data_IF_512510016941
#
_entry.id   IF_512510016941
#
_cell.length_a   1.000
_cell.length_b   1.000
_cell.length_c   1.000
_cell.angle_alpha   90.00
_cell.angle_beta   90.00
_cell.angle_gamma   90.00
#
_symmetry.space_group_name_H-M   'P 1'
#
loop_
_entity.id
_entity.type
_entity.pdbx_description
1 polymer ?
#
# COMPACT_ATOMS: atom_id res chain seq x y z
N UNK A 1 1.02 -9.39 21.02
CA UNK A 1 -0.46 -9.93 21.83
C UNK A 1 -1.09 -8.28 22.79
N UNK A 2 -2.28 -8.05 22.05
CA UNK A 2 -2.59 -6.77 22.62
C UNK A 2 -3.98 -7.19 23.36
N UNK A 3 -3.81 -7.20 24.89
CA UNK A 3 -5.13 -7.38 25.48
C UNK A 3 -5.21 -6.45 25.98
N UNK A 4 -6.53 -6.16 25.62
CA UNK A 4 -7.46 -4.76 26.23
C UNK A 4 -8.12 -5.02 27.66
N UNK A 5 -8.10 -4.63 28.23
CA UNK A 5 -8.32 -4.30 29.67
C UNK A 5 -10.18 -4.25 29.80
N UNK A 6 -11.03 -4.97 29.85
CA UNK A 6 -12.24 -5.06 30.58
C UNK A 6 -12.35 -4.59 32.12
N UNK A 7 -13.02 -3.45 32.13
CA UNK A 7 -13.62 -2.14 33.46
C UNK A 7 -14.85 -3.60 33.73
N UNK A 8 -14.61 -4.03 34.54
CA UNK A 8 -15.54 -4.82 35.51
C UNK A 8 -16.70 -4.03 36.17
N UNK A 9 -17.69 -3.44 35.52
CA UNK A 9 -19.04 -2.53 36.67
C UNK A 9 -19.53 -3.57 37.27
N UNK A 10 -19.16 -3.23 38.69
CA UNK A 10 -20.22 -3.27 40.07
C UNK A 10 -21.29 -3.13 39.84
N UNK A 11 -22.32 -3.60 40.43
CA UNK A 11 -24.23 -3.48 40.36
C UNK A 11 -24.33 -4.44 42.37
N UNK A 12 -24.31 -3.46 42.80
CA UNK A 12 -25.13 -4.06 44.09
C UNK A 12 -26.23 -4.24 44.37
N UNK A 13 -26.89 -5.38 44.68
CA UNK A 13 -28.46 -5.55 45.03
C UNK A 13 -28.89 -4.50 46.53
N UNK A 14 -29.77 -3.96 46.81
CA UNK A 14 -30.62 -3.80 47.66
C UNK A 14 -31.28 -2.31 47.24
N UNK A 15 -32.37 -2.16 47.53
CA UNK A 15 -33.82 -2.79 48.50
C UNK A 15 -35.33 -2.96 48.28
N UNK A 16 -35.93 -3.86 48.35
CA UNK A 16 -36.96 -4.08 47.73
C UNK A 16 -38.12 -3.56 48.74
N UNK A 17 -38.66 -2.70 48.18
CA UNK A 17 -40.33 -2.58 49.30
C UNK A 17 -41.41 -2.50 48.14
N UNK A 18 -42.48 -3.58 48.24
CA UNK A 18 -43.55 -3.56 47.97
C UNK A 18 -43.77 -2.10 47.05
N UNK A 19 -44.88 -1.94 46.24
CA UNK A 19 -45.96 -1.35 45.93
C UNK A 19 -46.78 -1.73 44.55
N UNK A 20 -48.37 -1.95 44.52
CA UNK A 20 -48.97 -2.48 43.91
C UNK A 20 -49.11 -1.88 42.53
N UNK A 21 -49.14 -2.52 41.23
CA UNK A 21 -49.29 -1.33 40.48
C UNK A 21 -48.65 -2.09 39.21
N UNK A 22 -49.96 -2.70 37.83
CA UNK A 22 -49.35 -3.48 37.14
C UNK A 22 -48.45 -3.01 35.89
N UNK A 23 -47.19 -3.57 36.44
CA UNK A 23 -45.93 -3.15 35.63
C UNK A 23 -46.50 -5.00 34.67
N UNK A 24 -46.71 -4.38 33.17
CA UNK A 24 -46.50 -5.39 32.64
C UNK A 24 -44.92 -5.82 32.29
N UNK A 25 -44.16 -6.69 32.42
CA UNK A 25 -42.84 -6.98 32.32
C UNK A 25 -42.82 -7.29 31.08
N UNK A 26 -42.87 -6.17 30.28
CA UNK A 26 -42.04 -6.94 28.90
C UNK A 26 -40.80 -7.18 28.78
N UNK A 27 -40.79 -8.54 29.69
CA UNK A 27 -39.69 -9.02 29.37
C UNK A 27 -39.31 -9.41 27.59
N UNK A 28 -38.43 -8.17 27.34
CA UNK A 28 -37.53 -8.21 25.96
C UNK A 28 -36.83 -9.57 26.43
N UNK A 29 -37.10 -10.68 25.91
CA UNK A 29 -36.46 -12.03 25.53
C UNK A 29 -35.06 -11.95 24.72
N UNK A 30 -34.04 -11.65 25.50
CA UNK A 30 -33.00 -11.39 24.34
C UNK A 30 -33.39 -12.75 23.41
N UNK A 31 -32.70 -12.13 21.61
CA UNK A 31 -33.14 -13.30 20.81
C UNK A 31 -32.07 -14.40 20.81
N UNK A 32 -32.95 -15.40 21.54
CA UNK A 32 -32.15 -16.98 21.09
C UNK A 32 -31.84 -17.00 20.01
N UNK A 33 -30.30 -16.96 19.91
CA UNK A 33 -29.69 -17.28 18.23
C UNK A 33 -29.96 -18.66 18.48
N UNK A 34 -31.12 -19.27 17.83
CA UNK A 34 -31.54 -20.59 17.00
C UNK A 34 -30.20 -20.65 15.90
N UNK A 35 -29.10 -21.24 16.40
CA UNK A 35 -27.62 -21.31 15.21
C UNK A 35 -27.81 -22.68 14.44
N UNK A 36 -29.19 -22.66 13.90
CA UNK A 36 -29.46 -24.21 13.07
C UNK A 36 -28.31 -24.81 12.25
N UNK A 37 -27.29 -23.77 11.75
CA UNK A 37 -26.09 -23.93 10.99
C UNK A 37 -25.39 -24.76 11.74
N UNK A 38 -24.70 -25.76 11.40
CA UNK A 38 -23.52 -25.99 12.34
C UNK A 38 -22.22 -26.07 11.38
N UNK A 39 -22.73 -24.89 10.06
CA UNK A 39 -21.06 -24.43 9.56
C UNK A 39 -20.76 -23.19 10.17
N UNK A 40 -21.83 -22.46 10.88
CA UNK A 40 -21.33 -21.16 11.64
C UNK A 40 -21.43 -20.99 13.17
N UNK A 41 -20.29 -21.00 13.75
CA UNK A 41 -20.02 -21.02 15.21
C UNK A 41 -20.37 -19.35 15.57
N UNK A 42 -21.48 -19.22 16.02
CA UNK A 42 -21.88 -17.82 16.35
C UNK A 42 -22.04 -17.92 18.39
N UNK A 43 -21.26 -17.38 18.96
CA UNK A 43 -21.38 -16.63 19.93
C UNK A 43 -22.68 -16.07 20.69
N UNK A 44 -22.41 -16.16 21.84
CA UNK A 44 -23.85 -15.77 22.43
C UNK A 44 -24.33 -14.17 22.06
N UNK A 45 -23.13 -13.67 22.26
CA UNK A 45 -22.94 -11.93 21.33
C UNK A 45 -23.06 -11.99 20.38
N UNK A 46 -23.85 -12.52 19.58
CA UNK A 46 -23.77 -12.83 17.92
C UNK A 46 -22.57 -12.38 17.39
N UNK A 47 -21.27 -12.68 17.76
CA UNK A 47 -19.89 -12.94 16.72
C UNK A 47 -20.12 -13.97 16.04
N UNK A 48 -19.53 -14.19 14.73
CA UNK A 48 -19.17 -15.08 14.09
C UNK A 48 -17.43 -15.60 14.29
N UNK A 49 -17.82 -16.50 14.51
CA UNK A 49 -15.95 -16.50 15.56
C UNK A 49 -15.52 -17.84 14.14
N UNK A 50 -16.51 -18.57 13.50
CA UNK A 50 -15.80 -20.04 12.98
C UNK A 50 -16.94 -19.83 11.37
N UNK A 51 -16.21 -20.06 10.46
CA UNK A 51 -17.38 -20.54 9.28
C UNK A 51 -16.46 -21.98 8.77
N UNK A 52 -17.28 -22.76 8.80
CA UNK A 52 -16.73 -24.49 8.51
C UNK A 52 -17.14 -24.76 7.67
N UNK A 53 -17.83 -24.67 6.75
CA UNK A 53 -18.96 -24.90 5.68
C UNK A 53 -17.38 -24.93 4.66
N UNK A 54 -18.39 -25.13 3.25
CA UNK A 54 -17.38 -25.35 2.12
C UNK A 54 -17.66 -24.85 0.89
N UNK A 55 -18.63 -23.71 0.79
CA UNK A 55 -19.25 -23.02 0.01
C UNK A 55 -18.67 -21.94 -0.92
N UNK A 56 -18.33 -21.81 -1.69
CA UNK A 56 -17.72 -20.93 -2.58
C UNK A 56 -18.27 -19.59 -2.51
N UNK A 57 -19.77 -19.71 -1.64
CA UNK A 57 -20.72 -17.92 -1.73
C UNK A 57 -20.98 -18.33 0.05
N UNK A 58 -20.85 -17.29 0.88
CA UNK A 58 -21.32 -17.36 2.18
C UNK A 58 -22.45 -16.41 2.32
N UNK A 59 -24.00 -17.08 2.87
CA UNK A 59 -24.42 -16.08 3.65
C UNK A 59 -24.41 -16.08 4.82
N UNK A 60 -24.07 -14.67 4.74
CA UNK A 60 -24.05 -14.71 6.34
C UNK A 60 -24.89 -14.47 7.63
N UNK A 61 -25.59 -14.82 8.32
CA UNK A 61 -26.96 -15.59 8.67
C UNK A 61 -27.33 -13.89 9.62
N UNK A 62 -28.38 -13.45 9.46
CA UNK A 62 -29.12 -12.21 9.62
C UNK A 62 -29.00 -12.09 11.28
N UNK A 63 -28.82 -12.88 12.20
CA UNK A 63 -28.55 -12.91 13.55
C UNK A 63 -27.27 -12.56 13.91
N UNK A 64 -26.05 -12.85 13.18
CA UNK A 64 -24.89 -12.07 13.27
C UNK A 64 -24.67 -10.75 13.54
N UNK A 65 -24.11 -10.45 14.22
CA UNK A 65 -24.15 -8.78 15.10
C UNK A 65 -22.29 -8.36 14.83
N UNK A 66 -21.54 -8.95 14.53
CA UNK A 66 -20.15 -8.89 14.44
C UNK A 66 -19.46 -10.27 13.58
N UNK A 67 -18.18 -9.68 13.40
CA UNK A 67 -17.51 -11.24 12.56
C UNK A 67 -16.10 -10.74 12.96
N UNK A 68 -16.22 -12.13 13.53
CA UNK A 68 -14.55 -11.63 14.50
C UNK A 68 -13.22 -12.10 13.24
N UNK A 69 -12.18 -12.06 14.10
CA UNK A 69 -11.04 -12.39 13.55
C UNK A 69 -10.91 -13.42 13.27
N UNK A 70 -10.32 -13.28 11.73
CA UNK A 70 -10.07 -14.80 10.78
C UNK A 70 -11.46 -15.96 10.89
N UNK A 71 -12.55 -15.26 10.85
CA UNK A 71 -13.59 -16.01 11.06
C UNK A 71 -13.79 -17.20 10.18
N UNK A 72 -12.91 -17.34 9.02
CA UNK A 72 -12.93 -17.83 7.63
C UNK A 72 -12.19 -18.98 7.36
N UNK A 73 -11.14 -19.00 8.84
CA UNK A 73 -10.11 -19.91 8.41
C UNK A 73 -9.95 -21.41 8.99
N UNK A 74 -11.35 -21.62 9.39
CA UNK A 74 -11.66 -22.90 9.84
C UNK A 74 -12.21 -23.58 8.51
N UNK A 75 -12.72 -22.81 7.33
CA UNK A 75 -13.19 -23.67 6.32
C UNK A 75 -11.94 -24.51 5.40
N UNK A 76 -12.45 -25.79 5.54
CA UNK A 76 -10.97 -26.26 4.25
C UNK A 76 -11.36 -26.11 2.74
N UNK A 77 -12.30 -24.65 2.46
CA UNK A 77 -12.09 -23.86 1.08
C UNK A 77 -11.83 -22.59 1.36
N UNK A 78 -11.66 -22.27 2.45
CA UNK A 78 -11.03 -20.67 2.57
C UNK A 78 -10.81 -19.97 1.60
N UNK A 79 -9.34 -20.60 0.98
CA UNK A 79 -9.09 -19.90 -0.20
C UNK A 79 -9.83 -20.04 -1.39
N UNK A 80 -10.94 -20.32 -2.07
CA UNK A 80 -11.94 -20.41 -3.24
C UNK A 80 -13.24 -20.10 -2.88
N UNK A 81 -13.30 -19.41 -1.06
CA UNK A 81 -14.56 -18.53 -0.85
C UNK A 81 -14.32 -17.31 -2.09
N UNK A 82 -15.32 -17.46 -2.91
CA UNK A 82 -15.48 -15.80 -3.89
C UNK A 82 -16.07 -15.15 -3.55
N UNK A 83 -17.06 -15.13 -2.39
CA UNK A 83 -18.49 -14.06 -2.26
C UNK A 83 -19.00 -14.54 -0.95
N UNK A 84 -18.91 -12.95 0.11
CA UNK A 84 -19.12 -12.92 1.44
C UNK A 84 -20.77 -12.17 1.19
N UNK A 85 -21.88 -12.79 1.68
CA UNK A 85 -22.89 -11.99 1.90
C UNK A 85 -23.09 -11.61 3.28
N UNK A 86 -22.97 -9.99 3.52
CA UNK A 86 -23.86 -9.87 5.14
C UNK A 86 -24.80 -9.86 5.14
N UNK A 87 -25.56 -10.20 6.38
CA UNK A 87 -26.76 -10.56 6.85
C UNK A 87 -26.84 -8.98 7.32
N UNK A 88 -28.19 -8.61 7.59
CA UNK A 88 -28.90 -7.42 8.38
C UNK A 88 -28.14 -6.63 9.25
N UNK A 89 -27.90 -7.47 10.32
CA UNK A 89 -27.44 -7.74 11.80
C UNK A 89 -26.20 -6.91 11.83
N UNK A 90 -25.33 -7.36 11.06
CA UNK A 90 -23.70 -7.17 10.82
C UNK A 90 -23.53 -5.80 10.89
N UNK A 91 -23.12 -5.12 12.25
CA UNK A 91 -22.55 -3.77 12.53
C UNK A 91 -21.12 -3.57 12.81
N UNK A 92 -20.17 -4.68 13.42
CA UNK A 92 -18.91 -4.63 13.02
C UNK A 92 -18.32 -5.96 12.49
N UNK A 93 -16.72 -5.78 11.82
CA UNK A 93 -16.15 -6.53 11.07
C UNK A 93 -14.61 -6.17 11.59
N UNK A 94 -13.79 -7.40 12.52
CA UNK A 94 -12.72 -7.15 12.28
C UNK A 94 -12.17 -7.01 10.93
N UNK A 95 -10.33 -6.23 10.88
CA UNK A 95 -10.32 -5.57 10.30
C UNK A 95 -9.49 -6.96 9.47
N UNK A 96 -9.20 -8.16 10.08
CA UNK A 96 -8.50 -8.88 9.42
C UNK A 96 -9.94 -10.48 9.40
N UNK A 97 -11.14 -10.41 9.67
CA UNK A 97 -12.10 -11.45 9.41
C UNK A 97 -12.31 -11.75 8.22
N UNK A 98 -11.53 -11.27 6.99
CA UNK A 98 -11.57 -12.33 5.74
C UNK A 98 -10.13 -12.57 4.82
N UNK A 99 -8.83 -12.40 6.16
CA UNK A 99 -7.80 -12.71 5.99
C UNK A 99 -7.28 -13.82 5.12
N UNK A 100 -8.39 -15.50 5.20
CA UNK A 100 -8.01 -16.22 4.91
C UNK A 100 -8.51 -16.54 3.36
N UNK A 101 -9.72 -15.31 3.04
CA UNK A 101 -9.94 -15.58 1.86
C UNK A 101 -9.64 -15.12 0.66
N UNK A 102 -8.28 -15.88 0.30
CA UNK A 102 -7.55 -15.40 -0.83
C UNK A 102 -8.21 -15.02 -2.24
N UNK A 103 -9.72 -16.02 -2.51
CA UNK A 103 -9.94 -16.00 -3.97
C UNK A 103 -11.33 -15.11 -3.57
N UNK A 104 -11.76 -14.05 -2.48
CA UNK A 104 -12.45 -13.11 -2.45
C UNK A 104 -12.56 -12.26 -3.22
N UNK A 105 -14.03 -11.91 -4.06
CA UNK A 105 -14.26 -11.88 -5.43
C UNK A 105 -15.21 -10.64 -5.08
N UNK A 106 -16.12 -10.38 -3.98
CA UNK A 106 -17.04 -9.23 -4.14
C UNK A 106 -17.35 -10.03 -2.16
N UNK A 107 -17.93 -9.11 -1.36
CA UNK A 107 -18.74 -8.80 -0.53
C UNK A 107 -20.02 -8.15 -1.14
N UNK A 108 -21.08 -8.83 -1.20
CA UNK A 108 -22.27 -8.14 -0.64
C UNK A 108 -22.80 -7.72 0.80
N UNK A 109 -23.71 -7.09 0.47
CA UNK A 109 -24.11 -6.07 1.73
C UNK A 109 -26.08 -6.81 1.59
N UNK A 110 -26.71 -7.32 2.69
CA UNK A 110 -28.38 -7.26 2.84
C UNK A 110 -28.47 -6.14 2.45
N UNK A 111 -29.70 -5.53 1.84
CA UNK A 111 -30.40 -4.57 1.51
C UNK A 111 -30.88 -3.64 3.05
N UNK A 112 -30.74 -4.69 4.24
CA UNK A 112 -31.34 -4.06 5.23
C UNK A 112 -30.27 -3.94 6.27
N UNK A 113 -29.36 -3.97 5.86
CA UNK A 113 -27.99 -3.67 6.59
C UNK A 113 -27.70 -2.21 6.27
N UNK A 114 -27.84 -1.28 7.93
CA UNK A 114 -27.66 -0.20 7.67
C UNK A 114 -26.38 -0.03 8.27
N UNK A 115 -25.71 -0.47 8.73
CA UNK A 115 -24.15 0.02 9.17
C UNK A 115 -22.73 -0.09 7.72
N UNK A 116 -23.33 -1.18 6.91
CA UNK A 116 -22.27 -1.60 5.89
C UNK A 116 -22.94 -1.03 4.65
N UNK A 117 -22.18 -1.44 3.53
CA UNK A 117 -22.60 -0.56 1.79
C UNK A 117 -21.32 -1.57 1.22
N UNK A 118 -21.52 -2.09 0.30
CA UNK A 118 -20.72 -2.56 -1.23
C UNK A 118 -20.70 -1.36 -2.09
N UNK A 119 -19.63 -1.07 -2.48
CA UNK A 119 -19.65 -0.53 -3.94
C UNK A 119 -18.04 -1.26 -4.64
N UNK A 120 -18.45 -1.39 -5.59
CA UNK A 120 -17.25 -1.57 -6.51
C UNK A 120 -16.12 -2.41 -6.36
N UNK A 121 -16.70 -3.56 -5.71
CA UNK A 121 -15.37 -4.27 -4.93
C UNK A 121 -14.99 -3.90 -3.56
N UNK A 122 -15.57 -2.80 -2.85
CA UNK A 122 -15.28 -2.19 -1.82
C UNK A 122 -16.56 -1.94 -0.56
N UNK A 123 -16.07 -2.97 0.50
CA UNK A 123 -17.01 -2.95 1.78
C UNK A 123 -16.89 -2.05 2.59
N UNK A 124 -17.79 -0.80 2.71
CA UNK A 124 -17.34 0.44 3.79
C UNK A 124 -18.46 0.47 4.84
N UNK A 125 -17.88 0.70 5.86
CA UNK A 125 -18.83 0.88 6.75
C UNK A 125 -19.67 2.42 7.13
N UNK A 126 -20.45 2.43 7.46
CA UNK A 126 -21.25 3.55 6.99
C UNK A 126 -20.47 5.26 7.62
N UNK A 127 -19.94 4.87 8.67
CA UNK A 127 -18.95 5.86 9.51
C UNK A 127 -17.52 6.32 8.80
N UNK A 128 -17.72 5.49 7.67
CA UNK A 128 -16.18 5.39 6.85
C UNK A 128 -14.96 5.25 7.89
N UNK A 129 -14.89 4.69 8.85
CA UNK A 129 -13.81 4.52 9.26
C UNK A 129 -13.27 3.30 9.01
N UNK A 130 -13.97 2.84 8.16
CA UNK A 130 -12.98 0.95 7.47
C UNK A 130 -13.48 1.13 5.97
N UNK A 131 -12.78 0.26 5.51
CA UNK A 131 -12.71 0.17 3.80
C UNK A 131 -12.05 -1.16 3.57
N UNK A 132 -12.81 -2.31 3.16
CA UNK A 132 -12.34 -3.57 3.09
C UNK A 132 -12.34 -3.33 1.09
N UNK A 133 -10.97 -3.68 0.59
CA UNK A 133 -10.67 -3.68 -0.78
C UNK A 133 -10.74 -5.02 -1.28
N UNK A 134 -11.66 -6.10 -1.85
CA UNK A 134 -11.41 -7.31 -2.30
C UNK A 134 -10.06 -7.59 -3.15
N UNK A 135 -8.99 -8.69 -3.20
CA UNK A 135 -7.90 -8.48 -3.80
C UNK A 135 -7.93 -8.38 -5.27
N UNK A 136 -9.25 -8.95 -5.87
CA UNK A 136 -9.15 -8.94 -7.31
C UNK A 136 -9.27 -7.03 -8.15
N UNK A 137 -9.27 -6.08 -7.30
CA UNK A 137 -9.55 -4.94 -7.57
C UNK A 137 -8.43 -3.98 -7.35
N UNK A 138 -7.37 -4.67 -6.91
CA UNK A 138 -6.16 -4.00 -6.52
C UNK A 138 -5.20 -4.53 -7.80
N UNK A 139 -3.96 -3.77 -8.20
CA UNK A 139 -3.32 -4.10 -9.68
C UNK A 139 -1.78 -3.45 -8.69
N UNK A 140 -0.74 -3.64 -9.63
CA UNK A 140 0.54 -2.90 -9.34
C UNK A 140 0.32 -1.15 -9.87
N UNK A 141 -0.39 -0.48 -10.42
CA UNK A 141 -0.63 0.55 -10.45
C UNK A 141 -2.04 1.41 -10.25
N UNK A 142 -2.31 0.57 -9.55
CA UNK A 142 -4.40 0.92 -9.02
C UNK A 142 -4.37 -0.16 -7.79
N UNK A 143 -4.16 0.83 -6.37
CA UNK A 143 -3.44 -0.13 -5.43
C UNK A 143 -4.84 0.66 -4.50
N UNK A 144 -4.98 -0.17 -2.59
CA UNK A 144 -5.91 0.52 -2.12
C UNK A 144 -5.72 1.90 -1.37
N UNK A 145 -4.98 2.57 -1.95
CA UNK A 145 -4.60 4.12 -1.61
C UNK A 145 -5.25 4.24 -2.85
N UNK A 146 -5.18 4.07 -4.28
CA UNK A 146 -6.17 4.61 -5.03
C UNK A 146 -7.57 4.28 -5.60
N UNK A 147 -8.11 3.06 -5.00
CA UNK A 147 -9.02 2.70 -4.68
C UNK A 147 -10.22 3.52 -3.67
N UNK A 148 -9.57 4.13 -2.51
CA UNK A 148 -9.74 4.81 -1.44
C UNK A 148 -10.04 6.31 -1.73
N UNK A 149 -8.92 6.62 -2.35
CA UNK A 149 -9.08 8.18 -3.16
C UNK A 149 -10.11 8.34 -3.91
N UNK A 150 -10.87 7.65 -5.07
CA UNK A 150 -11.70 7.41 -5.80
C UNK A 150 -13.07 7.25 -4.84
N UNK A 151 -13.08 6.70 -4.03
CA UNK A 151 -14.83 6.43 -3.32
C UNK A 151 -14.49 7.61 -2.60
N UNK A 152 -13.81 8.41 -2.02
CA UNK A 152 -13.86 9.36 -1.27
C UNK A 152 -14.24 10.48 -1.45
N UNK A 153 -13.56 10.90 -2.68
CA UNK A 153 -14.10 12.10 -3.91
C UNK A 153 -15.45 11.90 -4.04
N UNK A 154 -15.87 11.05 -4.07
CA UNK A 154 -17.41 11.00 -4.74
C UNK A 154 -18.37 11.10 -3.44
N UNK A 155 -18.02 10.53 -2.68
CA UNK A 155 -18.82 10.16 -1.08
C UNK A 155 -18.27 10.68 0.07
N UNK A 156 -17.46 11.79 0.06
CA UNK A 156 -16.99 12.37 1.48
C UNK A 156 -17.24 14.17 1.19
N UNK A 157 -17.41 14.47 2.33
CA UNK A 157 -17.26 15.78 2.11
C UNK A 157 -16.99 16.43 3.74
N UNK A 158 -15.63 16.14 3.81
CA UNK A 158 -14.86 16.47 5.29
C UNK A 158 -13.13 15.63 5.27
N UNK A 159 -13.03 16.01 7.09
CA UNK A 159 -11.65 15.15 6.76
C UNK A 159 -11.66 14.10 7.79
N UNK A 160 -10.98 12.99 8.11
CA UNK A 160 -10.84 12.37 8.34
C UNK A 160 -10.16 10.66 9.12
N UNK A 161 -10.40 9.91 9.43
CA UNK A 161 -9.25 8.47 9.67
C UNK A 161 -9.91 7.37 8.82
N UNK A 162 -9.40 6.84 8.57
CA UNK A 162 -9.84 5.49 8.12
C UNK A 162 -9.09 4.39 7.65
N UNK A 163 -9.61 3.16 8.30
CA UNK A 163 -8.54 1.68 7.81
C UNK A 163 -9.19 1.49 6.29
N UNK A 164 -7.65 1.15 5.63
CA UNK A 164 -8.04 0.47 4.46
C UNK A 164 -7.46 -1.01 4.68
N UNK A 165 -8.06 -2.18 4.32
CA UNK A 165 -7.96 -3.25 4.44
C UNK A 165 -8.24 -4.12 3.28
N UNK A 166 -7.29 -5.12 2.72
CA UNK A 166 -6.73 -5.85 1.58
C UNK A 166 -5.91 -7.38 1.93
N UNK A 167 -6.74 -8.32 2.31
CA UNK A 167 -5.95 -9.28 2.61
C UNK A 167 -5.67 -9.46 4.02
N UNK A 168 -4.31 -9.32 4.42
CA UNK A 168 -3.77 -9.35 5.79
C UNK A 168 -2.63 -7.46 5.67
N UNK A 169 -3.05 -7.03 4.72
CA UNK A 169 -2.69 -5.56 4.70
C UNK A 169 -3.83 -4.74 5.40
N UNK A 170 -3.35 -3.63 6.19
CA UNK A 170 -4.29 -2.71 6.96
C UNK A 170 -2.95 -1.58 7.11
N UNK A 171 -3.87 -0.71 6.24
CA UNK A 171 -3.22 1.14 6.00
C UNK A 171 -4.34 1.68 6.91
N UNK A 172 -3.75 2.59 8.00
CA UNK A 172 -4.11 3.43 9.03
C UNK A 172 -3.86 4.90 8.32
N UNK A 173 -4.83 5.34 7.49
CA UNK A 173 -4.40 6.50 7.20
C UNK A 173 -5.58 7.49 7.77
N UNK A 174 -4.70 9.28 7.50
CA UNK A 174 -5.54 10.16 7.98
C UNK A 174 -5.74 11.32 6.77
N UNK A 175 -7.14 11.84 6.52
CA UNK A 175 -7.08 12.32 4.64
C UNK A 175 -8.06 13.67 5.34
N UNK A 176 -7.09 14.67 4.64
CA UNK A 176 -7.69 16.06 4.80
C UNK A 176 -7.66 16.74 3.51
N UNK A 177 -9.03 17.90 3.26
CA UNK A 177 -8.24 18.62 1.78
C UNK A 177 -7.18 18.96 1.42
N UNK A 178 -7.11 18.75 0.23
CA UNK A 178 -5.88 19.14 -0.71
C UNK A 178 -5.82 20.79 -0.82
N UNK A 179 -4.88 21.16 -0.75
CA UNK A 179 -4.57 22.61 -1.18
C UNK A 179 -5.69 23.23 -2.21
N UNK A 180 -5.91 24.49 -2.31
CA UNK A 180 -6.56 25.33 -3.40
C UNK A 180 -5.71 25.31 -5.21
N UNK A 181 -4.75 24.96 -4.74
CA UNK A 181 -3.20 25.24 -5.58
C UNK A 181 -2.71 23.90 -5.96
N UNK A 182 -3.47 22.87 -5.57
CA UNK A 182 -2.80 21.49 -6.06
C UNK A 182 -2.30 21.00 -6.87
N UNK A 183 -1.48 21.02 -7.73
CA UNK A 183 -1.27 20.69 -9.31
C UNK A 183 -1.93 19.22 -9.61
N UNK A 184 -2.16 18.53 -9.14
CA UNK A 184 -2.86 17.29 -9.54
C UNK A 184 -4.41 17.36 -9.11
N UNK A 185 -4.83 18.29 -9.14
CA UNK A 185 -6.79 18.56 -9.09
C UNK A 185 -7.22 17.51 -8.12
N UNK A 186 -6.35 16.85 -7.17
CA UNK A 186 -6.89 16.24 -5.99
C UNK A 186 -7.64 16.86 -5.03
N UNK A 187 -9.10 16.34 -4.36
CA UNK A 187 -9.74 17.17 -3.56
C UNK A 187 -9.39 16.80 -2.39
N UNK A 188 -8.33 15.27 -1.91
CA UNK A 188 -8.17 15.14 -0.48
C UNK A 188 -6.39 14.90 -0.85
N UNK A 189 -5.62 14.99 -0.01
CA UNK A 189 -4.19 14.27 0.36
C UNK A 189 -4.33 13.10 1.38
N UNK A 190 -3.81 11.83 1.24
CA UNK A 190 -4.03 10.94 1.90
C UNK A 190 -2.90 10.61 2.67
N UNK A 191 -2.44 10.36 3.68
CA UNK A 191 -1.65 10.67 4.92
C UNK A 191 -1.42 9.33 5.66
N UNK A 192 -0.37 8.54 4.94
CA UNK A 192 0.18 6.78 5.86
C UNK A 192 0.30 6.69 7.18
N UNK A 193 -0.33 6.98 8.37
CA UNK A 193 -0.03 7.05 9.68
C UNK A 193 0.81 5.42 10.11
N UNK A 194 0.32 3.99 9.29
CA UNK A 194 1.10 3.14 9.72
C UNK A 194 0.41 1.85 8.71
N UNK A 195 1.21 0.96 8.24
CA UNK A 195 0.94 -0.28 7.67
C UNK A 195 0.94 -1.37 8.75
N UNK A 196 0.38 -2.30 8.81
CA UNK A 196 0.17 -3.88 9.31
C UNK A 196 0.12 -4.67 7.78
N UNK A 197 1.35 -5.45 7.78
CA UNK A 197 1.30 -7.09 6.93
C UNK A 197 2.33 -7.80 7.34
N UNK A 198 1.81 -9.16 6.86
CA UNK A 198 2.85 -9.96 7.29
C UNK A 198 3.16 -10.38 8.90
N UNK A 199 2.47 -10.26 9.87
CA UNK A 199 2.31 -9.97 11.03
C UNK A 199 3.10 -8.86 11.75
N UNK A 200 3.87 -7.80 10.79
CA UNK A 200 4.53 -6.77 11.39
C UNK A 200 3.74 -5.85 11.21
N UNK A 201 4.54 -4.74 12.24
CA UNK A 201 3.47 -2.84 12.19
C UNK A 201 4.56 -2.62 12.00
N UNK A 202 4.63 -1.57 10.61
CA UNK A 202 4.79 -0.26 10.27
C UNK A 202 4.77 1.30 11.06
N UNK A 203 5.40 1.44 11.90
CA UNK A 203 4.85 3.00 12.43
C UNK A 203 5.31 3.79 11.82
N UNK A 204 4.62 5.06 11.23
CA UNK A 204 5.62 6.20 10.92
C UNK A 204 5.94 7.34 11.47
N UNK A 205 7.00 7.60 11.83
CA UNK A 205 7.42 8.99 12.53
C UNK A 205 6.77 9.80 12.48
N UNK A 206 6.51 10.70 11.00
CA UNK A 206 5.73 11.21 10.55
C UNK A 206 5.13 10.64 9.28
N UNK A 207 3.56 11.21 9.27
CA UNK A 207 2.54 10.91 8.55
C UNK A 207 3.18 11.00 6.76
N UNK A 208 3.56 9.86 6.36
CA UNK A 208 3.73 9.39 4.93
C UNK A 208 2.65 10.39 3.93
N UNK A 209 2.53 11.25 3.18
CA UNK A 209 1.71 11.74 1.92
C UNK A 209 1.51 11.28 1.05
N UNK A 210 0.31 11.11 0.34
CA UNK A 210 0.76 10.16 -0.94
C UNK A 210 0.99 11.10 -2.04
N UNK A 211 2.07 12.01 -2.14
CA UNK A 211 2.34 12.77 -2.85
C UNK A 211 3.93 12.98 -2.55
N UNK A 212 4.90 12.60 -3.68
CA UNK A 212 6.15 13.11 -3.56
C UNK A 212 6.53 14.63 -4.56
N UNK A 213 7.76 14.88 -3.54
CA UNK A 213 8.13 16.19 -3.95
C UNK A 213 9.50 15.90 -4.34
N UNK A 214 10.28 16.38 -5.46
CA UNK A 214 11.36 16.30 -6.09
C UNK A 214 12.18 17.15 -5.26
N UNK A 215 13.52 17.22 -4.74
CA UNK A 215 14.63 18.18 -4.31
C UNK A 215 14.70 19.12 -5.06
N UNK A 216 15.22 18.91 -6.32
CA UNK A 216 15.11 20.48 -7.13
C UNK A 216 14.07 21.20 -7.82
N UNK A 217 13.22 21.34 -6.69
CA UNK A 217 11.72 21.82 -7.05
C UNK A 217 11.59 22.73 -7.66
N UNK A 218 10.87 22.70 -8.72
CA UNK A 218 10.43 23.56 -9.56
C UNK A 218 8.70 23.15 -9.69
N UNK A 219 8.57 22.45 -10.30
CA UNK A 219 6.45 22.14 -10.37
C UNK A 219 6.31 20.42 -10.75
N UNK A 220 6.94 19.33 -9.86
CA UNK A 220 6.75 18.14 -10.45
C UNK A 220 6.56 17.57 -9.04
N UNK A 221 4.94 17.26 -8.93
CA UNK A 221 4.57 16.40 -7.68
C UNK A 221 3.60 15.31 -8.06
N UNK A 222 3.29 14.48 -7.50
CA UNK A 222 2.93 13.16 -8.33
C UNK A 222 2.09 12.18 -6.94
N UNK A 223 1.40 11.60 -7.28
CA UNK A 223 0.62 10.76 -6.21
C UNK A 223 1.78 9.50 -6.15
N UNK A 224 2.13 9.49 -5.05
CA UNK A 224 3.51 8.13 -4.68
C UNK A 224 3.43 7.20 -3.91
N UNK A 225 2.22 7.12 -3.22
CA UNK A 225 1.80 6.14 -2.07
C UNK A 225 1.69 4.58 -3.22
N UNK A 226 2.67 4.21 -2.92
CA UNK A 226 2.07 2.54 -3.77
C UNK A 226 2.83 1.50 -2.77
N UNK A 227 1.31 0.43 -2.31
CA UNK A 227 1.72 -0.91 -2.01
C UNK A 227 0.74 -1.88 -2.68
N UNK A 228 1.92 -2.98 -2.50
CA UNK A 228 1.61 -4.54 -2.98
C UNK A 228 2.33 -5.46 -2.51
N UNK A 229 2.12 -6.48 -3.11
CA UNK A 229 2.26 -8.24 -2.53
C UNK A 229 3.36 -8.39 -3.47
N UNK A 230 4.32 -9.22 -2.80
CA UNK A 230 4.79 -10.15 -3.52
C UNK A 230 5.50 -11.19 -2.80
N UNK A 231 5.86 -12.74 -3.04
CA UNK A 231 6.46 -13.62 -2.23
C UNK A 231 7.51 -13.44 -1.50
N UNK A 232 8.48 -12.52 -0.85
CA UNK A 232 9.16 -11.89 -0.09
C UNK A 232 8.45 -11.12 1.22
N UNK A 233 7.32 -10.53 0.56
CA UNK A 233 7.01 -10.00 1.49
C UNK A 233 6.03 -8.31 0.89
N UNK A 234 4.97 -7.78 1.76
CA UNK A 234 4.75 -6.73 1.66
C UNK A 234 5.07 -4.99 1.58
N UNK A 235 5.16 -4.77 -0.21
CA UNK A 235 6.18 -3.31 -0.25
C UNK A 235 5.40 -2.35 0.12
N UNK A 236 5.82 -0.91 0.84
CA UNK A 236 4.96 -0.12 0.96
C UNK A 236 6.25 0.96 0.18
N UNK A 237 5.66 1.86 -0.91
CA UNK A 237 7.09 2.52 -1.18
C UNK A 237 6.08 4.10 -1.65
N UNK A 238 6.96 5.03 -0.73
CA UNK A 238 6.64 6.03 -1.27
C UNK A 238 7.82 7.10 -2.14
N UNK A 239 7.41 7.18 -3.21
CA UNK A 239 9.12 6.80 -4.51
C UNK A 239 8.66 7.76 -5.98
N UNK A 240 8.91 8.46 -5.95
CA UNK A 240 8.83 9.20 -7.65
C UNK A 240 9.11 8.13 -8.44
N UNK A 241 8.72 8.69 -9.83
CA UNK A 241 8.98 7.19 -10.88
C UNK A 241 10.27 6.83 -11.15
N UNK A 242 11.34 7.90 -10.83
CA UNK A 242 12.42 7.22 -10.88
C UNK A 242 13.07 6.48 -10.03
N UNK A 243 12.23 6.22 -8.18
CA UNK A 243 12.95 5.73 -8.11
C UNK A 243 13.33 6.19 -6.18
N UNK A 244 13.17 7.52 -6.32
CA UNK A 244 13.95 8.24 -5.52
C UNK A 244 12.94 8.74 -4.10
N UNK A 245 13.00 8.04 -2.92
CA UNK A 245 12.26 8.56 -2.05
C UNK A 245 12.39 7.13 -0.95
N UNK A 246 11.56 6.48 0.10
CA UNK A 246 11.53 5.75 0.94
C UNK A 246 11.00 4.11 0.45
N UNK A 247 11.09 3.34 0.39
CA UNK A 247 10.54 1.94 0.48
C UNK A 247 10.74 0.96 1.66
N UNK A 248 9.72 0.60 2.09
CA UNK A 248 9.56 -0.45 3.12
C UNK A 248 9.14 -2.01 2.31
N UNK A 249 9.59 -2.41 3.07
CA UNK A 249 9.34 -4.35 3.22
C UNK A 249 9.25 -4.58 4.15
N UNK A 250 7.66 -5.27 4.19
CA UNK A 250 7.36 -5.98 5.40
C UNK A 250 6.92 -7.40 5.03
N UNK A 251 7.94 -7.95 6.17
CA UNK A 251 8.61 -9.72 5.52
C UNK A 251 8.03 -10.62 6.54
N UNK A 252 7.79 -11.46 6.93
CA UNK A 252 7.59 -12.45 7.97
C UNK A 252 8.16 -11.99 8.97
N UNK A 253 9.64 -11.83 8.73
CA UNK A 253 10.23 -12.03 10.03
C UNK A 253 10.75 -10.15 10.32
N UNK A 254 10.84 -9.78 9.93
CA UNK A 254 11.39 -7.93 10.17
C UNK A 254 10.94 -7.08 8.79
N UNK A 255 10.62 -5.57 8.92
CA UNK A 255 10.76 -4.74 8.31
C UNK A 255 12.24 -4.36 7.75
N UNK A 256 12.16 -4.16 6.39
CA UNK A 256 13.65 -3.26 6.04
C UNK A 256 13.11 -1.96 5.46
N UNK A 257 13.82 -1.06 5.63
CA UNK A 257 13.75 0.55 5.05
C UNK A 257 15.16 0.84 3.81
N UNK A 258 14.71 1.06 2.85
CA UNK A 258 15.77 1.63 1.86
C UNK A 258 14.74 2.68 1.61
N UNK A 259 15.88 3.74 1.93
CA UNK A 259 15.68 5.23 1.20
C UNK A 259 16.71 5.53 -0.13
N UNK A 260 16.24 5.79 -1.59
CA UNK A 260 16.87 6.28 -2.26
C UNK A 260 16.73 7.83 -1.93
N UNK A 261 17.73 8.67 -2.07
CA UNK A 261 17.61 10.02 -2.32
C UNK A 261 17.86 10.71 -3.68
N UNK A 262 17.60 11.61 -3.90
CA UNK A 262 17.75 12.56 -5.17
C UNK A 262 18.52 13.55 -4.99
N UNK A 263 20.08 13.08 -5.50
CA UNK A 263 21.17 13.46 -5.15
C UNK A 263 21.81 14.80 -5.95
N UNK A 264 21.77 15.72 -5.41
CA UNK A 264 22.19 17.40 -6.01
C UNK A 264 23.67 17.46 -5.86
N UNK A 265 24.49 18.75 -6.65
CA UNK A 265 25.80 18.72 -6.53
C UNK A 265 26.45 19.69 -5.06
N UNK A 266 26.12 19.77 -4.49
CA UNK A 266 25.29 20.10 -3.25
C UNK A 266 25.56 19.03 -1.72
N UNK A 267 24.98 17.76 -1.92
CA UNK A 267 25.18 16.96 -1.40
C UNK A 267 26.34 16.04 -1.43
N UNK A 268 27.24 16.43 -2.17
CA UNK A 268 29.06 16.08 -2.19
C UNK A 268 29.27 14.62 -2.43
N UNK A 269 29.54 13.68 -1.40
CA UNK A 269 29.50 12.23 -1.37
C UNK A 269 28.23 11.57 -0.65
N UNK A 270 27.68 10.96 -1.18
CA UNK A 270 26.21 9.99 -0.88
C UNK A 270 26.46 8.56 -0.03
N UNK A 271 26.73 8.35 1.14
CA UNK A 271 27.57 6.61 1.32
C UNK A 271 28.95 6.47 0.84
N UNK A 272 29.59 7.56 0.69
CA UNK A 272 30.88 7.62 0.54
C UNK A 272 31.15 7.32 -0.89
N UNK A 273 29.97 7.32 -1.62
CA UNK A 273 29.93 7.12 -3.18
C UNK A 273 29.55 8.95 -3.46
N UNK A 274 30.13 9.17 -4.74
CA UNK A 274 30.15 10.26 -5.63
C UNK A 274 28.57 11.01 -5.96
N UNK A 275 28.20 11.72 -5.63
CA UNK A 275 26.50 12.33 -5.77
C UNK A 275 26.07 11.61 -7.34
N UNK A 276 27.10 11.63 -8.27
CA UNK A 276 26.60 11.65 -10.03
C UNK A 276 27.02 10.65 -9.70
N UNK A 277 27.10 9.33 -9.15
CA UNK A 277 27.38 7.88 -9.32
C UNK A 277 26.31 7.03 -8.24
N UNK A 278 25.62 8.06 -7.74
CA UNK A 278 24.79 7.18 -6.78
C UNK A 278 23.49 6.17 -7.82
N UNK A 279 23.34 5.26 -7.19
CA UNK A 279 22.59 4.27 -7.76
C UNK A 279 20.88 4.26 -7.25
N UNK A 280 19.81 4.52 -8.59
CA UNK A 280 18.62 4.50 -8.15
C UNK A 280 18.63 3.37 -8.05
N UNK A 281 17.59 2.54 -7.62
CA UNK A 281 16.84 1.20 -7.41
C UNK A 281 15.29 1.46 -7.19
N UNK A 282 14.70 0.84 -8.48
CA UNK A 282 13.24 0.59 -7.76
C UNK A 282 12.50 -1.04 -7.81
N UNK A 283 11.57 -1.18 -7.45
CA UNK A 283 11.10 -1.93 -7.12
C UNK A 283 9.69 -2.62 -7.52
N UNK A 284 9.41 -4.54 -7.95
CA UNK A 284 7.94 -3.86 -8.35
C UNK A 284 8.12 -5.40 -8.19
N UNK A 285 6.18 -6.18 -8.57
CA UNK A 285 5.97 -7.45 -8.50
C UNK A 285 6.35 -7.91 -9.43
N UNK A 286 6.93 -9.11 -9.81
CA UNK A 286 7.07 -9.96 -10.83
C UNK A 286 5.77 -10.96 -11.44
N UNK A 287 5.81 -11.68 -12.70
CA UNK A 287 4.96 -11.73 -13.11
C UNK A 287 4.32 -13.51 -11.92
N UNK A 288 5.25 -13.60 -11.46
CA UNK A 288 5.27 -15.16 -10.68
C UNK A 288 5.08 -14.35 -9.16
N UNK A 289 5.08 -13.42 -8.93
CA UNK A 289 4.78 -12.73 -6.91
C UNK A 289 6.26 -12.30 -7.02
N UNK A 290 6.98 -12.68 -7.66
CA UNK A 290 8.44 -12.44 -7.08
C UNK A 290 9.11 -10.78 -6.93
N UNK A 291 9.70 -10.42 -5.88
CA UNK A 291 10.19 -9.21 -5.86
C UNK A 291 11.14 -8.97 -6.74
N UNK A 292 10.66 -8.10 -7.73
CA UNK A 292 11.89 -7.50 -8.42
C UNK A 292 12.59 -6.40 -8.52
N UNK A 293 13.79 -6.10 -8.86
CA UNK A 293 14.61 -4.93 -8.61
C UNK A 293 14.67 -4.30 -10.30
N UNK A 294 14.59 -3.12 -10.65
CA UNK A 294 15.81 -2.59 -11.47
C UNK A 294 16.62 -0.77 -10.99
N UNK A 295 17.93 -1.01 -11.17
CA UNK A 295 18.85 -0.67 -11.03
C UNK A 295 18.95 0.46 -12.23
N UNK A 296 19.55 1.94 -12.22
CA UNK A 296 19.98 2.55 -13.06
C UNK A 296 21.26 3.99 -12.49
N UNK A 297 22.25 3.90 -12.79
CA UNK A 297 23.44 4.84 -12.71
C UNK A 297 22.45 6.09 -12.59
N UNK A 298 22.41 7.14 -11.69
CA UNK A 298 22.31 8.71 -11.24
C UNK A 298 23.08 9.94 -12.02
N UNK A 299 22.95 9.87 -13.53
CA UNK A 299 24.07 10.42 -13.95
C UNK A 299 23.59 11.90 -14.16
N UNK A 300 24.86 12.87 -14.08
CA UNK A 300 24.78 14.20 -14.88
C UNK A 300 25.42 15.01 -15.99
N UNK A 301 25.34 15.54 -16.73
CA UNK A 301 25.56 16.35 -18.04
C UNK A 301 25.75 17.88 -17.23
N UNK A 302 27.55 18.56 -17.76
CA UNK A 302 27.54 19.76 -17.91
C UNK A 302 27.67 20.35 -18.97
N UNK A 303 26.81 21.70 -19.08
CA UNK A 303 26.88 22.48 -20.99
C UNK A 303 28.33 23.70 -20.36
N UNK A 304 28.95 24.08 -21.45
CA UNK A 304 29.78 25.42 -21.39
C UNK A 304 28.60 26.55 -20.95
N UNK A 305 28.18 27.27 -19.83
CA UNK A 305 27.39 28.13 -19.73
C UNK A 305 26.30 28.03 -18.66
N UNK A 306 25.33 27.03 -18.29
CA UNK A 306 24.29 27.04 -17.60
C UNK A 306 23.73 26.02 -17.53
N UNK A 307 23.76 25.16 -17.86
CA UNK A 307 22.91 23.92 -17.31
C UNK A 307 23.40 22.64 -16.63
N UNK A 308 22.57 21.91 -15.91
CA UNK A 308 23.23 20.60 -15.45
C UNK A 308 21.89 19.60 -15.56
N UNK A 309 21.62 18.59 -16.74
CA UNK A 309 20.53 18.08 -16.55
C UNK A 309 20.96 16.19 -16.02
N UNK A 310 20.25 15.67 -15.69
CA UNK A 310 20.67 14.01 -15.89
C UNK A 310 20.48 13.85 -16.55
N UNK A 311 21.63 13.33 -17.32
CA UNK A 311 22.06 11.85 -18.48
C UNK A 311 21.96 11.04 -17.36
N UNK A 312 21.46 10.14 -18.06
CA UNK A 312 21.86 8.45 -17.66
C UNK A 312 23.24 7.59 -17.84
N UNK A 313 23.81 8.41 -18.60
CA UNK A 313 25.64 7.74 -18.90
C UNK A 313 26.68 8.72 -19.22
N UNK A 314 27.82 9.04 -18.87
CA UNK A 314 29.19 9.76 -19.50
C UNK A 314 29.64 8.70 -20.53
N UNK A 315 29.20 7.49 -21.19
CA UNK A 315 30.33 6.95 -21.73
C UNK A 315 29.55 5.47 -22.84
N UNK A 316 29.67 5.51 -24.09
CA UNK A 316 28.95 4.28 -24.40
C UNK A 316 29.19 2.84 -24.40
N UNK A 317 30.24 2.56 -23.54
CA UNK A 317 30.45 1.15 -22.62
C UNK A 317 30.28 1.35 -20.94
N UNK A 318 30.00 2.14 -20.66
CA UNK A 318 30.24 1.70 -19.35
C UNK A 318 28.53 1.19 -18.97
N UNK A 319 28.48 1.16 -17.52
CA UNK A 319 27.05 0.16 -16.76
C UNK A 319 25.97 0.91 -17.16
N UNK A 320 24.82 0.90 -17.54
CA UNK A 320 23.71 1.27 -18.04
C UNK A 320 22.34 1.06 -17.15
N UNK A 321 22.85 -0.13 -17.10
CA UNK A 321 21.37 -1.18 -16.01
C UNK A 321 21.38 -2.16 -15.80
N UNK A 322 20.59 -2.50 -14.72
CA UNK A 322 20.81 -4.21 -13.98
C UNK A 322 19.56 -4.25 -13.75
N UNK A 323 18.78 -5.42 -13.94
CA UNK A 323 17.23 -5.97 -13.36
C UNK A 323 17.38 -7.08 -12.82
N UNK A 324 16.99 -7.52 -11.72
CA UNK A 324 16.66 -8.87 -10.90
C UNK A 324 15.94 -9.39 -10.09
N UNK A 325 16.38 -9.89 -9.32
CA UNK A 325 15.33 -10.42 -7.98
C UNK A 325 15.88 -10.14 -6.70
N UNK A 326 15.38 -9.44 -6.16
CA UNK A 326 15.82 -8.86 -4.84
C UNK A 326 14.71 -9.51 -3.39
N UNK A 327 15.91 -10.05 -2.36
CA UNK A 327 15.14 -10.37 -0.93
C UNK A 327 15.83 -9.88 0.01
N UNK A 328 15.16 -10.03 0.90
CA UNK A 328 15.82 -9.92 2.58
C UNK A 328 16.19 -10.74 3.14
N UNK A 329 17.45 -10.73 3.46
CA UNK A 329 17.97 -11.93 4.19
C UNK A 329 19.43 -11.20 5.04
N UNK A 330 18.85 -11.46 6.76
CA UNK A 330 19.55 -10.79 7.93
C UNK A 330 19.40 -9.17 8.07
N UNK A 331 18.48 -8.75 7.42
CA UNK A 331 17.79 -7.30 7.86
C UNK A 331 18.58 -6.42 6.25
N UNK A 332 18.60 -7.21 5.00
CA UNK A 332 19.26 -6.39 3.98
C UNK A 332 18.80 -7.07 3.18
N UNK A 333 18.46 -6.19 2.30
CA UNK A 333 18.38 -6.59 0.76
C UNK A 333 19.61 -7.41 0.06
N UNK A 334 19.29 -8.46 -0.56
CA UNK A 334 20.07 -9.02 -1.20
C UNK A 334 19.86 -9.05 -2.74
N UNK A 335 21.04 -8.19 -3.73
CA UNK A 335 20.48 -7.97 -5.01
C UNK A 335 20.71 -9.71 -5.91
N UNK A 336 20.23 -9.84 -6.63
CA UNK A 336 20.47 -11.38 -7.94
C UNK A 336 20.28 -10.80 -8.98
N UNK A 337 20.84 -10.68 -9.86
CA UNK A 337 20.98 -10.03 -10.95
C UNK A 337 20.63 -10.70 -12.05
N UNK A 338 19.94 -11.01 -13.06
CA UNK A 338 19.13 -11.93 -13.95
C UNK A 338 19.62 -11.01 -15.16
N UNK A 339 19.89 -9.57 -15.64
CA UNK A 339 20.16 -8.82 -16.57
C UNK A 339 21.12 -7.82 -15.88
N UNK A 340 21.85 -7.57 -17.15
CA UNK A 340 22.99 -6.15 -16.89
C UNK A 340 23.25 -5.61 -18.39
N UNK A 341 23.14 -4.28 -18.41
CA UNK A 341 23.05 -3.57 -19.81
C UNK A 341 24.38 -2.79 -19.57
N UNK A 342 25.17 -2.60 -21.09
CA UNK A 342 26.26 -1.34 -21.01
C UNK A 342 25.23 -0.49 -22.18
N UNK A 343 25.85 0.75 -22.20
CA UNK A 343 24.90 1.66 -23.02
C UNK A 343 24.81 1.62 -24.35
N UNK A 344 25.74 0.63 -24.71
CA UNK A 344 25.78 0.38 -26.03
C UNK A 344 25.37 -0.62 -26.17
N UNK A 345 24.60 -1.63 -25.42
CA UNK A 345 23.51 -2.65 -25.38
C UNK A 345 22.14 -2.38 -25.04
N UNK A 346 21.93 -1.03 -24.69
CA UNK A 346 20.79 -0.60 -24.70
C UNK A 346 19.96 0.62 -25.82
N UNK A 347 19.48 -0.10 -27.02
CA UNK A 347 18.71 0.53 -28.12
C UNK A 347 17.98 2.18 -27.55
N UNK A 348 17.85 1.81 -26.55
CA UNK A 348 16.41 3.24 -26.27
C UNK A 348 17.84 4.39 -25.92
N UNK A 349 18.33 3.99 -24.80
CA UNK A 349 19.20 4.58 -23.48
C UNK A 349 19.94 5.73 -24.97
N UNK A 350 20.65 4.73 -26.23
CA UNK A 350 21.69 5.07 -26.80
C UNK A 350 21.15 6.38 -27.95
N UNK A 351 19.75 5.79 -27.92
CA UNK A 351 18.78 7.21 -28.85
C UNK A 351 18.31 8.51 -28.45
N UNK A 352 18.47 7.90 -26.97
CA UNK A 352 17.58 9.25 -26.20
C UNK A 352 19.03 9.96 -26.29
N UNK A 353 20.18 9.24 -25.80
CA UNK A 353 21.69 10.30 -25.62
C UNK A 353 22.29 11.19 -26.80
N UNK A 354 21.99 10.23 -27.94
CA UNK A 354 22.02 10.84 -29.43
C UNK A 354 21.00 11.86 -29.75
N UNK A 355 19.89 11.90 -28.81
CA UNK A 355 18.47 12.54 -29.60
C UNK A 355 19.13 14.17 -28.75
N UNK A 356 19.50 13.94 -27.13
CA UNK A 356 19.95 15.29 -26.46
C UNK A 356 21.38 15.47 -27.27
N UNK A 357 22.26 15.02 -27.08
CA UNK A 357 23.46 15.36 -28.33
C UNK A 357 23.02 16.27 -29.19
N UNK A 358 22.18 15.52 -30.59
CA UNK A 358 21.44 16.59 -31.54
C UNK A 358 20.91 18.08 -31.37
N UNK A 359 20.00 17.87 -30.05
CA UNK A 359 18.91 19.00 -29.60
C UNK A 359 20.10 20.35 -28.86
N UNK A 360 20.96 19.80 -27.99
CA UNK A 360 21.64 20.69 -26.80
C UNK A 360 23.16 20.42 -27.42
N UNK A 361 23.55 19.63 -27.78
CA UNK A 361 25.21 19.65 -27.72
C UNK A 361 26.10 19.25 -29.03
N UNK A 362 24.86 19.64 -30.18
CA UNK A 362 25.88 19.03 -31.51
C UNK A 362 27.01 20.39 -31.72
N UNK A 363 26.47 21.66 -31.30
CA UNK A 363 27.57 23.00 -31.40
C UNK A 363 28.36 22.92 -30.54
N UNK A 364 28.69 22.28 -29.75
CA UNK A 364 29.97 22.54 -28.60
C UNK A 364 30.56 21.40 -28.85
N UNK A 365 30.22 19.99 -29.19
CA UNK A 365 31.05 18.93 -29.60
C UNK A 365 31.11 18.25 -30.84
N UNK A 366 31.98 18.00 -31.80
CA UNK A 366 31.93 17.57 -33.32
C UNK A 366 30.92 16.47 -32.85
N UNK A 367 31.42 15.33 -32.14
CA UNK A 367 30.57 14.15 -32.02
C UNK A 367 29.89 13.84 -30.85
N UNK A 368 29.37 12.63 -30.80
CA UNK A 368 28.52 12.21 -29.80
C UNK A 368 29.70 11.67 -28.61
N UNK A 369 30.56 11.11 -28.95
CA UNK A 369 31.91 10.55 -28.22
C UNK A 369 32.89 11.52 -27.56
N UNK A 370 32.78 12.80 -28.45
CA UNK A 370 33.45 14.06 -27.20
C UNK A 370 32.55 14.19 -26.84
N UNK A 371 31.48 14.41 -26.95
CA UNK A 371 30.59 14.90 -25.71
C UNK A 371 30.24 13.78 -24.39
N UNK A 372 30.38 12.71 -24.54
CA UNK A 372 30.55 11.80 -23.84
C UNK A 372 31.60 11.35 -22.68
N UNK A 373 33.15 11.76 -23.79
CA UNK A 373 33.98 12.02 -23.09
C UNK A 373 34.55 13.06 -22.37
N UNK A 374 34.43 14.93 -22.64
CA UNK A 374 33.91 15.58 -21.63
C UNK A 374 33.58 15.18 -20.43
N UNK A 375 32.31 14.96 -20.80
CA UNK A 375 31.28 14.74 -19.33
C UNK A 375 31.95 13.55 -18.52
N UNK A 376 32.50 12.30 -19.02
CA UNK A 376 33.33 11.66 -18.02
C UNK A 376 34.45 11.97 -17.57
N UNK A 377 35.34 12.72 -18.08
CA UNK A 377 36.48 13.82 -17.32
C UNK A 377 35.75 14.23 -15.51
N UNK A 378 34.42 14.85 -15.88
CA UNK A 378 33.80 15.57 -14.71
C UNK A 378 33.42 14.92 -13.66
N UNK A 379 32.58 13.16 -13.92
CA UNK A 379 31.52 12.89 -13.57
C UNK A 379 31.89 11.14 -13.14
N UNK A 380 32.97 11.12 -14.16
CA UNK A 380 33.87 9.68 -14.16
C UNK A 380 32.49 8.70 -14.86
N UNK A 381 32.83 7.64 -15.24
CA UNK A 381 32.34 6.37 -15.95
C UNK A 381 30.77 5.78 -15.03
N UNK A 382 29.68 5.58 -15.15
CA UNK A 382 29.01 4.88 -13.96
C UNK A 382 29.73 3.28 -14.05
N UNK A 383 29.68 3.29 -12.41
CA UNK A 383 29.85 2.03 -11.79
C UNK A 383 29.19 0.76 -11.02
#
# INVERSE_FOLDING_TARGET
MCTGRLQRLYISNADVTENDGDTILNIETEPIIDNKDPDFDISEAGILTSYKGTDSIVEIPDTVTSIGYDAFEASPNANNIKQVILGKAVQNIDAHAFISLTALKEIKVSKYNTYFKSSDGVLIKNDFSIFFCVPNIISDDYDMFDVFDDIISFKIDGTGVAQLVSGDIIANIKYEYAKSDDILERKYNLYCNSICANGQELLLDEPICDTYRYKNDYYYWYKRNKIYETTEGVIFANTSKHGFGKTWILTKEQVVELEIIDPLPQDGKINNVEWYNYSIISFYCGNNGELKYYRVPRKYARIPGTCQYALYSTGLYEFASESGIAKVENGQIIYYPESRKTVENDANLISDIKGYYVTFYKNNFPTVEDFLAHNAEIYEPAK
#
